data_IF_771707165078
#
_entry.id   IF_771707165078
#
_cell.length_a   1.000
_cell.length_b   1.000
_cell.length_c   1.000
_cell.angle_alpha   90.00
_cell.angle_beta   90.00
_cell.angle_gamma   90.00
#
_symmetry.space_group_name_H-M   'P 1'
#
loop_
_entity.id
_entity.type
_entity.pdbx_description
1 polymer ?
#
# COMPACT_ATOMS: atom_id res chain seq x y z
N UNK A 1 -23.47 -3.57 -19.50
CA UNK A 1 -23.46 -4.93 -18.81
C UNK A 1 -22.04 -3.98 -17.57
N UNK A 2 -22.91 -3.78 -16.28
CA UNK A 2 -21.83 -3.39 -15.77
C UNK A 2 -21.29 -4.90 -15.22
N UNK A 3 -19.92 -5.06 -15.21
CA UNK A 3 -19.47 -6.36 -14.33
C UNK A 3 -19.33 -5.82 -13.05
N UNK A 4 -20.32 -6.15 -12.10
CA UNK A 4 -19.22 -6.31 -10.55
C UNK A 4 -18.17 -6.71 -10.77
N UNK A 5 -17.20 -6.44 -10.65
CA UNK A 5 -15.87 -6.65 -9.88
C UNK A 5 -16.05 -7.32 -8.62
N UNK A 6 -15.86 -8.63 -8.57
CA UNK A 6 -15.83 -8.98 -6.96
C UNK A 6 -14.29 -8.48 -6.69
N UNK A 7 -14.39 -7.39 -5.87
CA UNK A 7 -13.36 -7.03 -5.21
C UNK A 7 -13.10 -8.22 -4.17
N UNK A 8 -11.74 -8.82 -4.49
CA UNK A 8 -11.01 -9.65 -3.50
C UNK A 8 -9.87 -9.21 -2.93
N UNK A 9 -9.70 -9.66 -1.96
CA UNK A 9 -8.66 -8.88 -1.42
C UNK A 9 -6.72 -9.49 -1.92
N UNK A 10 -7.22 -10.34 -3.13
CA UNK A 10 -6.12 -10.77 -3.96
C UNK A 10 -5.85 -10.02 -5.09
N UNK A 11 -6.55 -9.39 -5.46
CA UNK A 11 -6.34 -8.03 -6.57
C UNK A 11 -6.31 -6.46 -5.91
N UNK A 12 -5.42 -5.82 -6.62
CA UNK A 12 -5.32 -4.91 -5.76
C UNK A 12 -6.45 -3.75 -6.86
N UNK A 13 -7.11 -2.78 -5.85
CA UNK A 13 -8.19 -1.59 -5.89
C UNK A 13 -7.72 -0.63 -6.50
N UNK A 14 -7.53 0.10 -7.72
CA UNK A 14 -7.31 0.79 -7.90
C UNK A 14 -7.56 1.98 -7.64
N UNK A 15 -6.54 2.64 -6.21
CA UNK A 15 -6.85 3.97 -6.12
C UNK A 15 -7.35 5.17 -6.51
N UNK A 16 -6.98 5.45 -7.37
CA UNK A 16 -7.43 6.63 -8.26
C UNK A 16 -8.84 6.39 -8.52
N UNK A 17 -9.20 4.92 -9.03
CA UNK A 17 -10.97 5.08 -9.47
C UNK A 17 -11.73 5.36 -8.17
N UNK A 18 -11.26 5.32 -6.80
CA UNK A 18 -11.78 4.79 -5.44
C UNK A 18 -11.71 6.53 -5.19
N UNK A 19 -10.57 7.44 -4.86
CA UNK A 19 -10.67 8.51 -4.63
C UNK A 19 -11.29 9.19 -5.44
N UNK A 20 -11.54 9.20 -6.65
CA UNK A 20 -12.56 10.09 -7.89
C UNK A 20 -14.16 10.12 -7.23
N UNK A 21 -14.41 8.83 -7.18
CA UNK A 21 -15.22 8.84 -6.39
C UNK A 21 -15.76 9.15 -4.73
N UNK A 22 -14.94 9.52 -3.76
CA UNK A 22 -15.25 10.32 -2.70
C UNK A 22 -14.72 11.80 -2.88
N UNK A 23 -16.23 12.44 -2.46
CA UNK A 23 -15.36 13.95 -2.36
C UNK A 23 -14.37 14.13 -1.10
N UNK A 24 -13.04 14.75 -1.80
CA UNK A 24 -12.32 14.56 -0.45
C UNK A 24 -10.74 13.90 -0.76
N UNK A 25 -9.49 14.28 -0.56
CA UNK A 25 -8.64 13.92 -0.68
C UNK A 25 -8.38 13.01 0.58
N UNK A 26 -8.91 12.28 0.98
CA UNK A 26 -9.00 11.15 2.03
C UNK A 26 -8.04 9.75 1.69
N UNK A 27 -7.34 9.42 2.53
CA UNK A 27 -6.66 8.13 2.29
C UNK A 27 -7.33 6.67 2.19
N UNK A 28 -7.36 5.99 1.43
CA UNK A 28 -8.04 4.93 1.47
C UNK A 28 -7.50 3.58 1.07
N UNK A 29 -8.14 2.71 1.63
CA UNK A 29 -7.32 0.91 2.44
C UNK A 29 -6.98 0.82 0.50
N UNK A 30 -5.58 0.30 0.31
CA UNK A 30 -5.37 -0.28 -1.21
C UNK A 30 -6.30 -1.70 -1.67
N UNK A 31 -6.65 -2.52 -0.74
CA UNK A 31 -7.03 -3.21 -0.88
C UNK A 31 -8.64 -3.36 -0.58
N UNK A 32 -9.42 -2.97 0.48
CA UNK A 32 -10.72 -2.78 0.33
C UNK A 32 -11.59 -1.51 0.32
N UNK A 33 -10.63 -0.39 -0.48
CA UNK A 33 -11.07 0.98 -0.20
C UNK A 33 -11.99 1.45 0.48
N UNK A 34 -11.64 1.27 2.11
CA UNK A 34 -12.15 1.65 3.00
C UNK A 34 -11.40 2.99 3.52
N UNK A 35 -11.83 3.83 3.95
CA UNK A 35 -11.40 4.74 4.51
C UNK A 35 -11.16 5.21 6.34
N UNK A 36 -11.76 4.42 6.66
CA UNK A 36 -12.04 4.04 8.41
C UNK A 36 -10.90 2.90 8.69
N UNK A 37 -10.42 2.77 9.94
CA UNK A 37 -9.74 1.53 10.49
C UNK A 37 -8.41 1.91 9.51
N UNK A 38 -7.97 2.80 9.26
CA UNK A 38 -6.60 2.81 8.69
C UNK A 38 -5.02 3.33 9.83
N UNK A 39 -4.31 1.94 9.56
CA UNK A 39 -3.28 1.61 10.30
C UNK A 39 -1.93 2.49 9.65
N UNK A 40 -1.46 2.72 10.61
CA UNK A 40 0.06 3.98 10.50
C UNK A 40 0.95 2.84 10.18
N UNK A 41 1.95 3.58 8.71
CA UNK A 41 2.66 2.91 8.19
C UNK A 41 4.04 3.24 9.31
N UNK A 42 5.04 2.00 9.27
CA UNK A 42 5.90 1.95 10.13
C UNK A 42 6.98 3.18 10.04
N UNK A 43 7.76 3.65 10.76
CA UNK A 43 8.89 4.83 9.97
C UNK A 43 9.95 4.11 9.24
N UNK A 44 10.02 2.69 9.34
CA UNK A 44 11.53 1.72 8.57
C UNK A 44 10.64 1.74 7.16
N UNK A 45 9.53 1.65 6.60
CA UNK A 45 9.19 1.81 5.34
C UNK A 45 8.55 2.87 4.74
N UNK A 46 8.60 4.08 5.70
CA UNK A 46 8.62 5.59 5.11
C UNK A 46 9.60 5.92 4.39
N UNK A 47 11.05 5.87 5.17
CA UNK A 47 12.13 5.77 5.34
C UNK A 47 13.25 4.87 3.86
N UNK A 48 12.29 3.99 3.71
CA UNK A 48 12.82 2.90 2.37
C UNK A 48 11.88 3.22 1.10
N UNK A 49 10.54 4.07 1.21
CA UNK A 49 9.73 3.84 -0.14
C UNK A 49 9.40 4.73 -0.25
N UNK A 50 9.09 5.44 -1.56
CA UNK A 50 8.77 6.80 -1.77
C UNK A 50 7.32 7.09 -2.13
N UNK A 51 6.77 5.91 -1.87
CA UNK A 51 5.02 5.75 -1.73
C UNK A 51 4.63 4.31 -0.88
N UNK A 52 4.32 5.20 0.00
CA UNK A 52 2.84 3.80 0.55
C UNK A 52 1.97 4.16 0.63
N UNK A 53 1.18 2.34 0.02
CA UNK A 53 -0.12 3.04 0.08
C UNK A 53 -0.64 2.70 1.37
N UNK A 54 -2.02 2.96 1.54
CA UNK A 54 -2.22 2.80 3.23
C UNK A 54 -3.00 1.86 3.00
N UNK A 55 -3.11 0.56 4.23
CA UNK A 55 -3.41 -0.18 4.52
C UNK A 55 -5.36 -0.03 5.80
N UNK A 56 -6.07 -0.81 5.54
CA UNK A 56 -6.58 -0.99 7.57
C UNK A 56 -6.39 -2.14 8.13
N UNK A 57 -6.95 -2.09 9.00
CA UNK A 57 -7.27 -3.21 10.35
C UNK A 57 -7.64 -4.42 9.80
N UNK A 58 -8.84 -4.77 8.97
CA UNK A 58 -8.90 -6.01 8.56
C UNK A 58 -7.98 -6.48 7.44
N UNK A 59 -7.32 -5.65 6.90
CA UNK A 59 -6.48 -5.90 5.59
C UNK A 59 -4.98 -6.81 6.60
N UNK A 60 -4.70 -5.46 7.53
CA UNK A 60 -3.47 -6.15 8.48
C UNK A 60 -3.75 -7.70 8.84
N UNK A 61 -4.87 -7.79 9.80
CA UNK A 61 -5.57 -9.43 10.35
C UNK A 61 -5.78 -10.05 9.56
N UNK A 62 -5.52 -9.69 8.11
CA UNK A 62 -5.46 -11.13 6.95
C UNK A 62 -4.53 -10.97 6.50
N UNK A 63 -3.44 -10.67 7.29
CA UNK A 63 -2.39 -10.87 7.21
C UNK A 63 -1.48 -10.19 5.41
N UNK A 64 -2.06 -9.25 5.04
CA UNK A 64 -2.01 -8.33 4.40
C UNK A 64 -0.74 -7.19 4.62
N UNK A 65 0.21 -6.90 3.60
CA UNK A 65 1.02 -6.42 3.88
C UNK A 65 0.63 -4.57 3.02
N UNK A 66 1.34 -3.71 3.54
CA UNK A 66 1.83 -2.17 3.02
C UNK A 66 2.04 -2.93 1.63
N UNK A 67 1.22 -2.17 0.40
CA UNK A 67 1.81 -2.10 -0.94
C UNK A 67 2.79 -0.66 -0.52
N UNK A 68 4.28 -1.06 -1.21
CA UNK A 68 4.52 -0.05 -1.46
C UNK A 68 5.06 0.12 -2.86
N UNK A 69 6.21 1.44 -3.49
CA UNK A 69 6.25 1.91 -4.72
C UNK A 69 7.34 2.64 -4.39
N UNK A 70 8.63 2.39 -5.10
CA UNK A 70 9.60 3.20 -5.63
C UNK A 70 10.25 3.19 -4.24
N UNK A 71 11.27 1.97 -4.14
CA UNK A 71 12.27 2.21 -3.26
C UNK A 71 13.36 3.04 -3.04
N UNK A 72 13.72 3.42 -1.99
CA UNK A 72 14.42 4.80 -2.63
C UNK A 72 16.13 3.97 -2.20
N UNK A 73 17.08 3.37 -3.05
CA UNK A 73 17.97 3.09 -3.18
C UNK A 73 18.75 4.62 -2.16
N UNK A 74 19.03 4.35 -1.33
CA UNK A 74 19.70 5.14 -0.71
C UNK A 74 21.97 4.41 -1.28
N UNK A 75 22.48 5.65 -1.75
CA UNK A 75 23.42 4.63 -2.10
C UNK A 75 24.37 4.80 -0.70
N UNK A 76 24.39 3.87 0.16
CA UNK A 76 24.73 3.89 1.28
C UNK A 76 25.09 2.34 1.44
N UNK A 77 26.51 2.08 1.41
CA UNK A 77 27.27 0.58 1.37
C UNK A 77 26.91 -0.18 0.05
N UNK A 78 28.34 -0.01 -0.95
CA UNK A 78 28.67 -1.46 -1.43
C UNK A 78 28.13 -2.21 -0.78
N UNK A 79 27.59 -3.37 -0.90
CA UNK A 79 27.69 -4.56 -0.26
C UNK A 79 29.24 -5.58 -0.48
N UNK A 80 30.33 -5.46 -0.13
CA UNK A 80 31.67 -6.26 -0.27
C UNK A 80 30.91 -7.77 -0.54
N UNK A 81 30.27 -7.92 -1.43
CA UNK A 81 30.41 -9.33 -1.48
C UNK A 81 31.20 -10.41 -1.30
N UNK A 82 31.45 -10.65 -0.07
CA UNK A 82 32.72 -11.58 0.36
C UNK A 82 32.37 -13.22 0.00
N UNK A 83 32.87 -13.61 -1.28
CA UNK A 83 32.93 -14.79 -2.16
C UNK A 83 33.79 -15.93 -1.24
N UNK A 84 32.84 -16.74 -0.80
CA UNK A 84 33.74 -17.88 0.15
C UNK A 84 33.24 -18.97 -0.85
#
# INVERSE_FOLDING_TARGET
MFVRTRISCDSPIEILYYSSRKPGNYPICYYYGESEGLVDSSQSLKERFKQIYPLCEGCQGNKKEFYTKGEIKTNGRASKRHKT
#
